data_IF_635746938387
#
_entry.id   IF_635746938387
#
_cell.length_a   1.000
_cell.length_b   1.000
_cell.length_c   1.000
_cell.angle_alpha   90.00
_cell.angle_beta   90.00
_cell.angle_gamma   90.00
#
_symmetry.space_group_name_H-M   'P 1'
#
loop_
_entity.id
_entity.type
_entity.pdbx_description
1 polymer ?
#
# COMPACT_ATOMS: atom_id res chain seq x y z
N UNK A 1 -10.09 -33.63 -6.33
CA UNK A 1 -10.76 -32.17 -5.96
C UNK A 1 -10.41 -31.15 -6.87
N UNK A 2 -11.12 -30.56 -7.28
CA UNK A 2 -11.41 -29.31 -7.73
C UNK A 2 -10.84 -27.85 -7.41
N UNK A 3 -10.04 -27.24 -8.34
CA UNK A 3 -9.10 -26.03 -7.59
C UNK A 3 -9.97 -25.03 -7.14
N UNK A 4 -11.06 -25.44 -6.78
CA UNK A 4 -11.97 -24.74 -6.29
C UNK A 4 -12.42 -24.62 -4.52
N UNK A 5 -12.21 -23.44 -4.19
CA UNK A 5 -12.80 -22.93 -2.87
C UNK A 5 -11.35 -24.23 -2.29
N UNK A 6 -10.41 -24.28 -2.48
CA UNK A 6 -9.34 -24.96 -1.61
C UNK A 6 -9.05 -23.91 -0.52
N UNK A 7 -9.42 -24.89 0.87
CA UNK A 7 -8.96 -24.27 2.18
C UNK A 7 -7.96 -25.16 2.88
N UNK A 8 -8.50 -26.88 2.24
CA UNK A 8 -7.66 -27.87 3.21
C UNK A 8 -7.56 -28.97 2.15
N UNK A 9 -6.31 -29.74 2.12
CA UNK A 9 -5.31 -29.73 2.09
C UNK A 9 -4.54 -27.97 1.97
N UNK A 10 -3.75 -27.62 2.72
CA UNK A 10 -2.58 -26.40 1.90
C UNK A 10 -2.19 -27.34 1.44
N UNK A 11 -1.83 -25.98 0.08
CA UNK A 11 -0.61 -26.98 -0.97
C UNK A 11 -1.79 -27.59 -2.28
N UNK A 12 -0.87 -28.45 -2.83
CA UNK A 12 -0.94 -29.70 -3.63
C UNK A 12 -1.39 -30.98 -3.26
N UNK A 13 -1.57 -31.62 -4.00
CA UNK A 13 -1.09 -32.96 -3.73
C UNK A 13 -0.06 -33.23 -3.75
N UNK A 14 0.89 -34.22 -2.81
CA UNK A 14 2.42 -34.26 -3.79
C UNK A 14 2.52 -35.29 -4.40
N UNK A 15 1.31 -36.05 -5.25
CA UNK A 15 2.11 -36.24 -6.49
C UNK A 15 1.31 -35.92 -7.48
N UNK A 16 1.25 -34.71 -7.21
CA UNK A 16 1.04 -33.32 -8.39
C UNK A 16 1.93 -32.32 -8.46
N UNK A 17 2.77 -32.38 -7.06
CA UNK A 17 3.83 -30.86 -6.93
C UNK A 17 4.91 -30.67 -8.23
N UNK A 18 5.51 -32.05 -8.26
CA UNK A 18 6.22 -32.51 -9.79
C UNK A 18 5.67 -31.80 -11.26
N UNK A 19 4.64 -32.46 -11.38
CA UNK A 19 3.80 -32.22 -12.39
C UNK A 19 3.66 -30.60 -12.64
N UNK A 20 2.91 -29.65 -11.99
CA UNK A 20 3.30 -28.72 -11.48
C UNK A 20 3.59 -27.85 -12.20
N UNK A 21 4.69 -28.04 -11.33
CA UNK A 21 6.42 -27.58 -11.87
C UNK A 21 6.75 -27.39 -13.40
N UNK A 22 6.57 -28.96 -13.78
CA UNK A 22 6.63 -29.42 -15.29
C UNK A 22 5.59 -28.39 -16.04
N UNK A 23 4.58 -27.91 -15.74
CA UNK A 23 3.51 -27.33 -16.10
C UNK A 23 3.96 -25.93 -16.33
N UNK A 24 4.19 -25.42 -15.43
CA UNK A 24 5.29 -23.83 -15.47
C UNK A 24 6.38 -23.89 -16.75
N UNK A 25 6.49 -24.41 -16.65
CA UNK A 25 8.01 -25.19 -17.96
C UNK A 25 7.47 -25.08 -19.28
N UNK A 26 6.21 -25.75 -19.20
CA UNK A 26 5.66 -25.96 -20.67
C UNK A 26 5.03 -25.01 -20.93
N UNK A 27 4.13 -24.35 -20.35
CA UNK A 27 3.31 -22.97 -20.20
C UNK A 27 4.32 -22.08 -21.00
N UNK A 28 5.41 -22.18 -20.21
CA UNK A 28 6.59 -20.69 -21.16
C UNK A 28 7.16 -21.46 -22.24
N UNK A 29 7.52 -22.45 -22.17
CA UNK A 29 7.80 -22.99 -23.80
C UNK A 29 7.10 -22.48 -24.64
N UNK A 30 5.45 -23.08 -24.49
CA UNK A 30 4.65 -22.92 -25.44
C UNK A 30 4.72 -21.53 -25.96
N UNK A 31 3.90 -20.84 -24.84
CA UNK A 31 3.56 -19.15 -25.00
C UNK A 31 5.19 -18.62 -25.97
N UNK A 32 6.65 -19.02 -25.80
CA UNK A 32 7.81 -18.57 -26.77
C UNK A 32 7.54 -18.77 -27.65
N UNK A 33 7.27 -20.35 -28.02
CA UNK A 33 7.00 -20.36 -29.25
C UNK A 33 6.16 -19.53 -30.13
N UNK A 34 4.75 -19.17 -29.82
CA UNK A 34 4.41 -17.92 -30.55
C UNK A 34 5.09 -16.53 -30.17
N UNK A 35 5.80 -16.37 -30.17
CA UNK A 35 6.77 -15.14 -29.83
C UNK A 35 6.68 -14.61 -28.56
N UNK A 36 5.87 -15.00 -27.67
CA UNK A 36 5.37 -14.33 -26.46
C UNK A 36 6.80 -15.15 -25.66
N UNK A 37 7.61 -13.99 -25.11
CA UNK A 37 8.49 -14.47 -24.04
C UNK A 37 7.71 -13.52 -22.41
N UNK A 38 8.09 -14.67 -21.72
CA UNK A 38 7.37 -14.52 -20.09
C UNK A 38 8.52 -13.45 -19.17
N UNK A 39 8.56 -12.55 -18.99
CA UNK A 39 9.16 -11.91 -17.66
C UNK A 39 9.68 -12.40 -16.59
N UNK A 40 8.44 -13.03 -15.80
CA UNK A 40 8.32 -13.16 -14.70
C UNK A 40 7.02 -14.36 -14.34
N UNK A 41 6.91 -14.88 -13.71
CA UNK A 41 5.86 -15.97 -12.80
C UNK A 41 5.87 -15.66 -11.42
N UNK A 42 4.44 -16.14 -10.25
CA UNK A 42 4.68 -15.89 -9.56
C UNK A 42 3.75 -17.70 -9.44
N UNK A 43 3.89 -18.39 -8.46
CA UNK A 43 3.70 -19.53 -7.88
C UNK A 43 1.70 -19.75 -8.15
N UNK A 44 1.12 -19.00 -7.28
CA UNK A 44 0.06 -19.28 -6.99
C UNK A 44 -0.71 -17.71 -6.68
N UNK A 45 -1.52 -17.11 -7.88
CA UNK A 45 -2.76 -16.16 -7.23
C UNK A 45 -3.36 -16.41 -5.76
N UNK A 46 -2.77 -15.14 -5.14
CA UNK A 46 -3.93 -14.75 -3.97
C UNK A 46 -4.05 -16.27 -2.73
N UNK A 47 -2.33 -16.66 -2.93
CA UNK A 47 -2.17 -17.75 -1.93
C UNK A 47 -3.31 -17.98 -0.93
N UNK A 48 -3.49 -16.70 0.16
CA UNK A 48 -4.26 -16.88 1.05
C UNK A 48 -5.77 -16.64 0.73
N UNK A 49 -6.37 -16.72 -0.32
CA UNK A 49 -7.87 -16.65 -0.53
C UNK A 49 -8.35 -17.85 -1.39
N UNK A 50 -9.13 -18.41 0.01
CA UNK A 50 -9.81 -19.66 -0.47
C UNK A 50 -11.20 -19.33 -1.21
N UNK A 51 -11.16 -18.18 -2.82
CA UNK A 51 -11.74 -17.93 -3.38
C UNK A 51 -12.86 -18.80 -3.97
N UNK A 52 -14.33 -19.06 -4.26
CA UNK A 52 -15.24 -19.66 -5.00
C UNK A 52 -15.11 -19.56 -6.60
N UNK A 53 -13.90 -19.39 -6.88
CA UNK A 53 -13.18 -19.61 -7.95
C UNK A 53 -11.96 -19.87 -8.09
N UNK A 54 -11.19 -19.90 -9.33
CA UNK A 54 -10.09 -20.85 -9.76
C UNK A 54 -8.50 -20.07 -8.46
N UNK A 55 -8.85 -21.16 -7.52
CA UNK A 55 -7.97 -20.67 -6.18
C UNK A 55 -7.46 -22.35 -5.39
N UNK A 56 -6.12 -21.82 -5.08
CA UNK A 56 -5.56 -22.94 -4.56
C UNK A 56 -4.39 -22.25 -2.94
N UNK A 57 -5.33 -22.67 -1.97
CA UNK A 57 -4.47 -22.00 -0.80
C UNK A 57 -2.97 -22.69 -0.35
N UNK A 58 -2.03 -21.67 -0.94
CA UNK A 58 -0.93 -22.25 0.01
C UNK A 58 -0.40 -21.35 1.40
N UNK A 59 0.38 -21.59 2.17
CA UNK A 59 0.46 -20.76 3.27
C UNK A 59 2.54 -20.70 2.37
N UNK A 60 3.32 -20.15 3.39
CA UNK A 60 5.16 -19.33 3.42
C UNK A 60 5.79 -20.32 3.21
N UNK A 61 5.46 -21.09 4.53
CA UNK A 61 6.12 -22.54 4.33
C UNK A 61 6.26 -22.98 3.08
N UNK A 62 4.39 -23.72 2.41
CA UNK A 62 4.42 -25.00 1.75
C UNK A 62 4.86 -24.11 0.21
N UNK A 63 4.54 -22.96 -0.34
CA UNK A 63 5.60 -22.35 -1.38
C UNK A 63 6.77 -22.64 -1.29
N UNK A 64 7.15 -21.77 -0.08
CA UNK A 64 8.80 -21.99 -0.19
C UNK A 64 9.13 -23.76 -0.14
N UNK A 65 8.41 -24.43 0.31
CA UNK A 65 8.65 -25.86 0.04
C UNK A 65 8.93 -26.14 -1.93
N UNK A 66 7.69 -26.30 -1.94
CA UNK A 66 7.67 -25.87 -3.84
C UNK A 66 8.11 -25.25 -4.28
N UNK A 67 8.43 -24.12 -4.31
CA UNK A 67 9.52 -23.54 -5.01
C UNK A 67 11.00 -24.33 -4.52
N UNK A 68 11.64 -24.32 -3.51
CA UNK A 68 12.67 -25.37 -3.40
C UNK A 68 13.10 -26.57 -4.32
N UNK A 69 12.06 -27.31 -3.65
CA UNK A 69 12.27 -28.58 -4.29
C UNK A 69 11.38 -29.13 -5.50
N UNK A 70 10.77 -28.37 -5.85
CA UNK A 70 9.85 -28.56 -7.40
C UNK A 70 10.10 -27.50 -8.63
N UNK A 71 9.51 -25.92 -8.28
CA UNK A 71 9.60 -25.03 -8.92
C UNK A 71 10.73 -24.62 -9.95
N UNK A 72 11.59 -23.91 -8.78
CA UNK A 72 12.70 -23.25 -8.88
C UNK A 72 13.50 -24.26 -10.23
N UNK A 73 14.00 -25.78 -9.19
CA UNK A 73 15.09 -26.19 -9.85
C UNK A 73 14.67 -26.59 -11.44
N UNK A 74 13.20 -26.44 -11.74
CA UNK A 74 12.74 -26.56 -13.25
C UNK A 74 13.13 -25.35 -14.14
N UNK A 75 12.47 -24.05 -13.00
CA UNK A 75 13.12 -22.73 -14.19
C UNK A 75 14.25 -22.84 -14.33
N UNK A 76 15.05 -22.59 -13.36
CA UNK A 76 16.42 -22.83 -13.52
C UNK A 76 17.03 -22.94 -14.78
N UNK A 77 16.68 -24.41 -15.03
CA UNK A 77 17.23 -25.76 -15.77
C UNK A 77 16.75 -25.52 -17.59
N UNK A 78 15.10 -24.92 -17.19
CA UNK A 78 14.80 -24.98 -18.51
C UNK A 78 14.29 -23.35 -19.07
N UNK A 79 14.70 -22.67 -18.18
CA UNK A 79 14.12 -21.52 -18.52
C UNK A 79 14.74 -20.60 -17.50
N UNK A 80 16.64 -20.19 -17.24
CA UNK A 80 17.16 -19.53 -16.63
C UNK A 80 17.02 -17.79 -16.48
N UNK A 81 16.67 -17.17 -17.22
CA UNK A 81 16.13 -15.90 -17.14
C UNK A 81 15.02 -15.43 -16.96
N UNK A 82 14.18 -16.47 -16.63
CA UNK A 82 12.57 -16.07 -16.02
C UNK A 82 12.67 -16.03 -14.60
N UNK A 83 12.25 -14.00 -14.33
CA UNK A 83 12.28 -14.33 -12.60
C UNK A 83 10.83 -14.85 -11.90
N UNK A 84 11.07 -15.30 -11.04
CA UNK A 84 10.28 -15.62 -9.72
C UNK A 84 9.99 -14.86 -8.63
N UNK A 85 8.57 -14.32 -8.65
CA UNK A 85 7.87 -13.48 -7.80
C UNK A 85 7.55 -14.48 -6.74
N UNK A 86 7.37 -14.50 -5.08
CA UNK A 86 6.50 -15.46 -4.73
C UNK A 86 5.34 -14.58 -3.85
N UNK A 87 4.64 -15.06 -3.30
CA UNK A 87 3.14 -14.88 -2.45
C UNK A 87 1.88 -14.29 -3.47
N UNK A 88 2.36 -13.26 -3.42
CA UNK A 88 1.08 -12.12 -5.27
C UNK A 88 -0.07 -12.51 -4.09
N UNK A 89 -0.08 -11.87 -3.28
CA UNK A 89 -1.61 -11.59 -2.34
C UNK A 89 -1.39 -10.11 -1.41
N UNK A 90 -2.35 -9.69 -0.82
CA UNK A 90 -2.55 -8.37 -0.23
C UNK A 90 -1.23 -7.94 1.23
N UNK A 91 -0.61 -7.14 0.72
CA UNK A 91 0.00 -5.86 1.33
C UNK A 91 0.09 -6.45 2.76
N UNK A 92 -0.81 -6.69 3.67
CA UNK A 92 -1.17 -6.99 5.35
C UNK A 92 -0.17 -8.24 5.67
N UNK A 93 0.10 -9.16 4.54
CA UNK A 93 1.08 -10.18 5.11
C UNK A 93 2.10 -10.46 4.16
N UNK A 94 2.86 -9.24 3.27
CA UNK A 94 3.88 -9.33 2.38
C UNK A 94 5.29 -9.47 3.25
N UNK A 95 5.66 -8.67 3.97
CA UNK A 95 6.86 -9.23 5.01
C UNK A 95 6.42 -10.56 5.74
N UNK A 96 5.22 -10.80 6.21
CA UNK A 96 5.39 -12.23 6.85
C UNK A 96 6.27 -13.26 5.82
N UNK A 97 5.20 -13.17 4.54
CA UNK A 97 5.94 -13.85 3.27
C UNK A 97 7.15 -13.81 3.24
N UNK A 98 7.64 -12.49 3.17
CA UNK A 98 9.40 -12.41 2.61
C UNK A 98 10.23 -12.90 3.44
N UNK A 99 9.53 -12.87 5.08
CA UNK A 99 10.82 -13.26 6.20
C UNK A 99 10.97 -15.05 5.62
N UNK A 100 10.03 -15.80 5.48
CA UNK A 100 9.63 -17.50 5.87
C UNK A 100 10.44 -17.31 4.28
N UNK A 101 10.10 -16.99 3.14
CA UNK A 101 10.62 -17.38 1.84
C UNK A 101 11.95 -17.01 1.68
N UNK A 102 12.43 -15.85 2.27
CA UNK A 102 14.24 -15.37 1.59
C UNK A 102 14.88 -16.30 2.22
N UNK A 103 14.24 -16.73 3.59
CA UNK A 103 15.69 -17.24 4.80
C UNK A 103 14.84 -18.88 4.76
N UNK A 104 14.33 -19.84 3.71
CA UNK A 104 13.87 -21.08 3.43
C UNK A 104 15.27 -21.30 2.94
N UNK A 105 15.87 -22.59 3.41
CA UNK A 105 17.01 -23.18 2.71
C UNK A 105 17.05 -23.26 1.50
N UNK A 106 16.16 -23.86 0.60
CA UNK A 106 16.06 -24.73 -0.50
C UNK A 106 15.66 -23.31 -1.71
N UNK A 107 14.54 -22.82 -0.97
CA UNK A 107 13.49 -21.62 -1.66
C UNK A 107 14.61 -20.06 -2.56
N UNK A 108 14.89 -19.54 -1.28
CA UNK A 108 15.81 -18.38 -1.18
C UNK A 108 16.81 -17.76 -2.49
N UNK A 109 17.69 -18.59 -2.87
CA UNK A 109 18.30 -18.81 -3.96
C UNK A 109 17.41 -18.71 -4.95
N UNK A 110 16.09 -19.27 -5.34
CA UNK A 110 15.19 -18.95 -6.84
C UNK A 110 14.75 -18.24 -6.85
N UNK A 111 14.04 -16.96 -5.72
CA UNK A 111 13.16 -16.15 -5.83
C UNK A 111 14.01 -14.64 -5.77
N UNK A 112 13.37 -13.98 -6.72
CA UNK A 112 13.89 -12.74 -7.49
C UNK A 112 13.33 -11.11 -6.68
N UNK A 113 12.30 -11.33 -6.52
CA UNK A 113 11.13 -10.19 -5.92
C UNK A 113 9.68 -10.92 -5.07
N UNK A 114 8.92 -10.07 -4.51
CA UNK A 114 7.82 -10.39 -3.99
C UNK A 114 6.99 -9.53 -4.40
N UNK A 115 5.69 -10.46 -4.77
CA UNK A 115 4.81 -9.68 -5.22
C UNK A 115 3.76 -9.49 -4.48
N UNK A 116 2.84 -8.18 -4.54
CA UNK A 116 1.96 -8.08 -3.78
C UNK A 116 0.51 -7.53 -4.27
N UNK A 117 -0.26 -7.55 -3.92
CA UNK A 117 -1.70 -6.70 -4.63
C UNK A 117 -2.17 -6.00 -3.60
N UNK A 118 -3.59 -4.55 -3.35
CA UNK A 118 -3.81 -3.64 -2.56
C UNK A 118 -4.77 -3.98 -2.00
N UNK A 119 -5.52 -4.89 -1.94
CA UNK A 119 -6.56 -5.37 -1.31
C UNK A 119 -6.77 -5.04 0.28
N UNK A 120 -7.78 -4.97 0.82
CA UNK A 120 -7.83 -5.24 2.45
C UNK A 120 -8.66 -6.56 2.52
N UNK A 121 -7.49 -6.82 3.79
CA UNK A 121 -8.24 -8.32 4.39
C UNK A 121 -9.60 -8.23 4.74
N UNK A 122 -9.75 -9.53 4.57
CA UNK A 122 -11.72 -10.09 5.24
C UNK A 122 -12.62 -9.60 4.02
N UNK A 123 -12.30 -9.19 2.83
CA UNK A 123 -13.52 -8.82 1.54
C UNK A 123 -13.59 -7.18 1.82
N UNK A 124 -14.25 -6.56 3.00
CA UNK A 124 -13.62 -4.80 3.36
C UNK A 124 -12.98 -4.50 1.98
N UNK A 125 -13.56 -3.75 1.19
CA UNK A 125 -12.79 -2.95 0.12
C UNK A 125 -12.72 -1.43 0.43
N UNK A 126 -12.93 -0.91 1.47
CA UNK A 126 -13.17 0.52 1.69
C UNK A 126 -11.68 1.04 2.13
N UNK A 127 -11.14 0.46 2.35
CA UNK A 127 -9.43 0.72 2.42
C UNK A 127 -8.45 0.15 1.28
N UNK A 128 -8.75 -0.19 -0.07
CA UNK A 128 -8.21 -0.90 -1.09
C UNK A 128 -7.62 0.20 -1.29
N UNK A 129 -6.20 0.12 -1.65
CA UNK A 129 -4.83 0.95 -2.38
C UNK A 129 -4.42 1.69 -1.35
N UNK A 130 -4.98 2.06 0.23
CA UNK A 130 -4.79 2.94 1.29
C UNK A 130 -4.18 1.96 2.31
N UNK A 131 -4.27 0.98 2.68
CA UNK A 131 -3.70 0.54 3.52
C UNK A 131 -2.11 -0.28 3.70
N UNK A 132 -1.69 -0.85 4.60
CA UNK A 132 -0.50 -1.12 4.68
C UNK A 132 0.55 -1.12 3.77
N UNK A 133 1.02 0.49 3.84
CA UNK A 133 1.88 0.78 2.61
C UNK A 133 3.36 0.83 3.27
N UNK A 134 3.00 0.75 4.51
CA UNK A 134 4.97 0.30 5.46
C UNK A 134 5.05 -0.91 5.35
N UNK A 135 3.99 -2.02 5.45
CA UNK A 135 4.80 -3.37 5.39
C UNK A 135 5.91 -4.03 4.30
N UNK A 136 5.87 -2.91 2.95
CA UNK A 136 6.57 -2.72 1.79
C UNK A 136 7.70 -2.01 2.62
N UNK A 137 8.24 -1.36 3.16
CA UNK A 137 9.30 -0.68 3.90
C UNK A 137 10.08 -1.86 4.63
N UNK A 138 8.70 -2.21 5.46
CA UNK A 138 9.47 -3.50 6.21
C UNK A 138 10.09 -4.39 5.76
N UNK A 139 9.62 -4.76 4.43
CA UNK A 139 9.72 -6.10 3.82
C UNK A 139 10.81 -5.71 3.06
N UNK A 140 11.33 -4.76 2.55
CA UNK A 140 12.34 -3.78 1.52
C UNK A 140 14.04 -4.20 2.48
N UNK A 141 13.74 -3.92 4.07
CA UNK A 141 14.64 -4.19 4.94
C UNK A 141 14.75 -5.54 5.08
N UNK A 142 13.58 -6.66 4.69
CA UNK A 142 14.34 -7.77 5.09
C UNK A 142 15.57 -8.55 4.18
N UNK A 143 15.53 -8.39 2.93
CA UNK A 143 16.17 -8.66 1.76
C UNK A 143 16.27 -7.18 0.71
N UNK A 144 16.99 -6.10 0.93
CA UNK A 144 17.42 -4.99 0.06
C UNK A 144 17.69 -5.63 -1.85
N UNK A 145 18.13 -6.69 -1.52
CA UNK A 145 18.64 -7.41 -3.27
C UNK A 145 17.30 -8.10 -3.90
N UNK A 146 16.24 -8.19 -3.05
CA UNK A 146 14.79 -8.37 -4.04
C UNK A 146 14.02 -6.81 -4.38
N UNK A 147 13.34 -7.48 -5.42
CA UNK A 147 12.51 -6.56 -5.67
C UNK A 147 11.25 -7.02 -5.32
N UNK A 148 10.39 -5.47 -4.88
CA UNK A 148 8.85 -5.62 -4.63
C UNK A 148 7.97 -5.14 -6.04
N UNK A 149 6.82 -6.09 -6.25
CA UNK A 149 6.17 -5.58 -7.15
C UNK A 149 4.67 -5.61 -7.05
N UNK A 150 3.65 -4.46 -6.93
CA UNK A 150 2.28 -4.91 -7.20
C UNK A 150 2.21 -4.90 -8.37
N UNK A 151 1.42 -6.42 -8.80
CA UNK A 151 1.09 -7.49 -9.51
C UNK A 151 -0.56 -7.10 -9.69
N UNK A 152 -1.42 -7.01 -9.15
CA UNK A 152 -2.47 -7.16 -9.31
C UNK A 152 -3.29 -5.32 -8.60
N UNK A 153 -4.21 -4.74 -8.71
CA UNK A 153 -5.00 -3.67 -8.29
C UNK A 153 -6.01 -3.88 -9.11
N UNK A 154 -7.43 -3.53 -8.35
CA UNK A 154 -9.12 -2.80 -9.12
C UNK A 154 -9.69 -2.44 -8.04
N UNK A 155 -10.41 -2.14 -8.52
CA UNK A 155 -12.18 -0.82 -7.96
C UNK A 155 -12.88 -1.60 -8.24
N UNK A 156 -13.63 -2.33 -6.61
CA UNK A 156 -14.40 -3.51 -7.14
C UNK A 156 -16.02 -2.85 -6.19
N UNK A 157 -17.00 -2.93 -6.21
CA UNK A 157 -18.13 -3.52 -7.15
C UNK A 157 -18.00 -2.52 -8.50
N UNK A 158 -18.29 -2.93 -9.89
CA UNK A 158 -19.57 -2.50 -10.72
C UNK A 158 -18.43 -1.31 -11.42
N UNK A 159 -18.71 -0.50 -12.13
CA UNK A 159 -18.18 0.01 -13.10
C UNK A 159 -18.50 1.85 -12.34
N UNK A 160 -17.59 2.49 -11.60
CA UNK A 160 -18.54 3.65 -11.58
C UNK A 160 -18.30 4.80 -12.59
N UNK A 161 -19.13 5.88 -12.28
CA UNK A 161 -19.34 7.07 -12.90
C UNK A 161 -19.31 8.15 -12.38
N UNK A 162 -19.06 9.54 -12.88
CA UNK A 162 -19.23 10.89 -11.89
C UNK A 162 -18.10 11.25 -10.89
N UNK A 163 -18.25 11.35 -9.97
CA UNK A 163 -17.61 11.86 -8.90
C UNK A 163 -16.93 10.71 -7.99
N UNK A 164 -17.78 9.14 -8.53
CA UNK A 164 -17.22 7.87 -7.63
C UNK A 164 -15.95 7.36 -8.99
N UNK A 165 -16.05 8.01 -9.98
CA UNK A 165 -15.00 7.34 -11.07
C UNK A 165 -13.73 8.16 -10.62
N UNK A 166 -14.05 9.57 -10.59
CA UNK A 166 -12.76 10.48 -9.74
C UNK A 166 -12.10 10.02 -8.84
N UNK A 167 -13.26 9.48 -7.85
CA UNK A 167 -12.31 9.09 -6.56
C UNK A 167 -11.85 7.76 -6.45
N UNK A 168 -12.22 6.84 -7.77
CA UNK A 168 -11.46 5.49 -7.89
C UNK A 168 -10.00 6.10 -8.47
N UNK A 169 -10.04 7.16 -9.30
CA UNK A 169 -8.56 7.49 -9.88
C UNK A 169 -8.15 8.11 -8.83
N UNK A 170 -7.88 9.02 -8.24
CA UNK A 170 -7.22 9.52 -6.76
C UNK A 170 -7.56 8.38 -5.85
N UNK A 171 -7.78 7.23 -5.89
CA UNK A 171 -7.05 6.24 -5.15
C UNK A 171 -6.53 5.62 -5.69
N UNK A 172 -6.44 5.68 -7.44
CA UNK A 172 -4.90 4.82 -7.86
C UNK A 172 -3.76 5.62 -8.08
N UNK A 173 -3.68 6.71 -7.72
CA UNK A 173 -2.99 7.94 -7.86
C UNK A 173 -1.91 7.71 -6.26
N UNK A 174 -2.85 7.55 -5.33
CA UNK A 174 -2.52 7.75 -4.38
C UNK A 174 -1.57 6.49 -3.81
N UNK A 175 -2.55 5.23 -4.33
CA UNK A 175 -2.04 3.72 -4.20
C UNK A 175 -0.66 3.86 -5.10
N UNK A 176 -0.09 3.84 -6.71
CA UNK A 176 0.98 4.08 -7.35
C UNK A 176 1.93 4.50 -6.59
N UNK A 177 1.45 6.22 -5.87
CA UNK A 177 2.44 6.70 -5.32
C UNK A 177 2.84 6.40 -3.98
N UNK A 178 2.46 5.56 -3.10
CA UNK A 178 2.32 4.97 -1.90
C UNK A 178 3.50 3.96 -1.68
N UNK A 179 2.41 2.50 -2.71
CA UNK A 179 3.76 1.87 -3.12
C UNK A 179 5.12 2.22 -3.85
N UNK A 180 5.06 3.02 -4.54
CA UNK A 180 6.53 3.33 -5.32
C UNK A 180 7.47 4.18 -4.37
N UNK A 181 6.97 4.78 -3.38
CA UNK A 181 7.51 5.29 -2.45
C UNK A 181 7.99 5.00 -1.12
N UNK A 182 7.46 3.54 -1.17
CA UNK A 182 7.68 2.15 0.21
C UNK A 182 8.42 1.36 -1.08
N UNK A 183 9.62 1.77 -1.86
CA UNK A 183 10.24 0.42 -2.58
C UNK A 183 10.06 -0.44 -3.44
N UNK A 184 8.75 -0.30 -3.77
CA UNK A 184 8.07 -0.87 -5.16
C UNK A 184 8.62 -0.90 -5.84
N UNK A 185 9.02 -1.87 -7.33
CA UNK A 185 10.08 -1.47 -8.51
C UNK A 185 8.66 -0.98 -9.95
N UNK A 186 7.21 -1.66 -9.25
CA UNK A 186 6.55 -1.45 -10.69
C UNK A 186 4.96 -1.38 -9.63
N UNK A 187 3.97 -1.15 -10.91
CA UNK A 187 2.91 -1.51 -10.46
C UNK A 187 1.84 -2.09 -11.44
N UNK A 188 1.29 -2.93 -11.46
CA UNK A 188 -0.02 -3.53 -13.02
C UNK A 188 -1.54 -3.60 -12.11
N UNK A 189 -2.00 -2.52 -12.99
CA UNK A 189 -3.73 -2.79 -12.86
C UNK A 189 -4.03 -4.20 -13.51
N UNK A 190 -5.23 -4.72 -12.74
CA UNK A 190 -5.84 -6.06 -13.14
C UNK A 190 -6.56 -5.99 -14.35
N UNK A 191 -7.71 -5.71 -15.20
CA UNK A 191 -8.27 -5.85 -16.08
C UNK A 191 -8.27 -4.54 -17.11
N UNK A 192 -7.30 -4.83 -17.93
CA UNK A 192 -6.82 -3.94 -19.30
C UNK A 192 -8.28 -3.03 -19.82
N UNK A 193 -9.43 -3.89 -19.76
CA UNK A 193 -10.82 -3.31 -20.68
C UNK A 193 -11.90 -4.65 -20.07
N UNK A 194 -13.00 -3.63 -19.77
CA UNK A 194 -13.89 -4.48 -19.35
C UNK A 194 -15.85 -3.89 -20.17
N UNK A 195 -15.93 -4.82 -19.65
CA UNK A 195 -17.53 -4.32 -20.60
C UNK A 195 -18.34 -3.05 -19.57
N UNK A 196 -19.41 -2.24 -20.03
CA UNK A 196 -20.23 -1.79 -19.17
C UNK A 196 -21.25 -2.11 -17.96
N UNK A 197 -21.32 -3.36 -17.94
CA UNK A 197 -21.09 -3.83 -16.26
C UNK A 197 -20.05 -4.30 -15.77
N UNK A 198 -18.63 -4.04 -15.61
CA UNK A 198 -17.88 -4.63 -15.54
C UNK A 198 -17.36 -6.22 -15.58
N UNK A 199 -17.48 -6.81 -16.67
CA UNK A 199 -17.61 -8.04 -17.22
C UNK A 199 -17.11 -8.37 -17.96
N UNK A 200 -16.76 -9.60 -19.13
CA UNK A 200 -17.31 -10.88 -18.24
C UNK A 200 -17.17 -11.26 -17.32
N UNK A 201 -17.20 -11.92 -16.23
CA UNK A 201 -17.32 -12.74 -15.08
C UNK A 201 -17.68 -13.88 -14.43
N UNK A 202 -17.36 -14.75 -14.82
CA UNK A 202 -18.28 -16.48 -14.17
C UNK A 202 -19.08 -16.43 -13.27
N UNK A 203 -18.48 -15.64 -12.30
CA UNK A 203 -18.98 -15.64 -10.78
C UNK A 203 -19.81 -14.06 -10.72
N UNK A 204 -19.92 -13.68 -11.37
CA UNK A 204 -21.03 -12.29 -11.01
C UNK A 204 -19.55 -11.33 -10.27
N UNK A 205 -18.35 -11.36 -10.06
CA UNK A 205 -17.51 -10.37 -9.13
C UNK A 205 -16.84 -9.45 -10.43
N UNK A 206 -17.90 -8.55 -10.55
CA UNK A 206 -17.51 -7.58 -11.37
C UNK A 206 -16.82 -6.14 -10.66
N UNK A 207 -15.84 -5.47 -12.00
CA UNK A 207 -15.37 -4.41 -11.28
C UNK A 207 -14.98 -3.43 -11.92
N UNK A 208 -14.26 -2.43 -11.82
CA UNK A 208 -14.14 -1.54 -12.67
C UNK A 208 -13.28 -1.95 -13.21
N UNK A 209 -12.70 -0.54 -14.69
CA UNK A 209 -11.18 -0.98 -15.67
C UNK A 209 -10.91 0.36 -16.00
N UNK A 210 -9.72 0.31 -16.29
CA UNK A 210 -9.63 1.95 -17.13
C UNK A 210 -10.01 2.08 -18.44
N UNK A 211 -10.32 1.59 -19.14
CA UNK A 211 -11.15 1.12 -20.43
C UNK A 211 -12.37 0.26 -20.57
N UNK A 212 -13.87 1.04 -20.65
CA UNK A 212 -15.15 0.03 -20.24
C UNK A 212 -15.65 0.50 -21.85
N UNK A 213 -15.73 -0.70 -22.26
CA UNK A 213 -16.50 -0.90 -23.95
C UNK A 213 -18.50 -0.20 -23.43
N UNK A 214 -18.92 0.39 -24.58
CA UNK A 214 -20.06 0.34 -24.26
C UNK A 214 -21.08 -1.00 -24.56
N UNK A 215 -22.32 -0.50 -23.86
CA UNK A 215 -23.46 -1.80 -23.98
C UNK A 215 -23.45 -2.50 -25.57
N UNK A 216 -23.16 -1.39 -26.23
CA UNK A 216 -23.44 -1.97 -27.99
C UNK A 216 -22.47 -2.72 -28.45
N UNK A 217 -21.04 -2.61 -27.66
CA UNK A 217 -19.81 -3.63 -28.24
C UNK A 217 -18.61 -2.75 -28.99
N UNK A 218 -19.24 -1.42 -29.25
CA UNK A 218 -19.09 -0.28 -30.75
C UNK A 218 -18.18 0.57 -30.48
N UNK A 219 -18.02 1.28 -29.63
CA UNK A 219 -16.83 2.21 -28.64
C UNK A 219 -16.62 2.20 -27.30
N UNK A 220 -15.92 2.57 -26.64
CA UNK A 220 -15.53 2.70 -25.21
C UNK A 220 -15.59 4.60 -24.87
N UNK A 221 -15.25 4.05 -23.40
CA UNK A 221 -14.90 4.76 -22.29
C UNK A 221 -13.65 4.84 -21.71
N UNK A 222 -12.94 5.53 -21.34
CA UNK A 222 -11.90 5.61 -21.36
C UNK A 222 -11.78 6.72 -19.64
N UNK A 223 -11.68 5.78 -18.85
CA UNK A 223 -12.09 6.12 -16.98
C UNK A 223 -10.98 6.75 -16.64
N UNK A 224 -11.15 7.93 -15.70
CA UNK A 224 -10.29 8.93 -15.13
C UNK A 224 -9.21 8.01 -14.39
N UNK A 225 -9.17 7.18 -13.81
CA UNK A 225 -8.11 5.83 -13.46
C UNK A 225 -6.92 5.97 -14.29
N UNK A 226 -7.86 5.37 -16.20
CA UNK A 226 -6.28 5.78 -16.93
C UNK A 226 -5.17 6.60 -17.18
N UNK A 227 -5.91 8.17 -16.93
CA UNK A 227 -5.38 9.24 -16.95
C UNK A 227 -4.39 9.22 -16.00
N UNK A 228 -5.12 8.70 -14.27
CA UNK A 228 -4.21 8.72 -13.11
C UNK A 228 -3.20 7.80 -13.15
N UNK A 229 -3.20 6.57 -13.17
CA UNK A 229 -2.21 5.71 -13.90
C UNK A 229 -0.78 6.21 -15.33
N UNK A 230 -1.67 6.77 -16.44
CA UNK A 230 -0.74 7.78 -16.79
C UNK A 230 -0.07 8.88 -16.71
N UNK A 231 -0.35 9.32 -15.21
CA UNK A 231 1.01 10.51 -15.30
C UNK A 231 2.37 10.07 -14.33
N UNK A 232 2.15 8.35 -14.10
CA UNK A 232 3.11 7.58 -13.89
C UNK A 232 3.91 6.88 -15.58
N UNK A 233 3.03 5.79 -16.18
CA UNK A 233 3.46 5.06 -17.03
C UNK A 233 4.19 5.75 -18.47
N UNK A 234 3.51 7.07 -18.49
CA UNK A 234 3.93 7.61 -19.53
C UNK A 234 5.37 8.44 -18.66
N UNK A 235 5.71 9.02 -18.18
CA UNK A 235 6.76 9.15 -17.45
C UNK A 235 8.03 9.36 -16.96
N UNK A 236 7.78 7.69 -16.36
CA UNK A 236 8.51 6.97 -15.71
C UNK A 236 8.91 5.77 -16.47
N UNK A 237 9.57 5.53 -17.55
CA UNK A 237 10.04 4.37 -18.63
C UNK A 237 10.94 3.41 -17.66
N UNK A 238 11.10 2.57 -18.01
CA UNK A 238 11.43 1.36 -17.28
C UNK A 238 13.24 1.85 -17.59
N UNK A 239 13.83 1.81 -16.20
CA UNK A 239 15.21 2.16 -15.43
C UNK A 239 14.96 3.58 -14.87
N UNK A 240 13.71 4.17 -14.68
CA UNK A 240 13.33 5.34 -13.84
C UNK A 240 13.95 4.84 -12.49
N UNK A 241 14.75 5.57 -11.66
CA UNK A 241 15.16 5.74 -10.21
C UNK A 241 14.46 7.17 -9.37
N UNK A 242 13.47 6.13 -8.52
CA UNK A 242 13.42 7.19 -7.29
C UNK A 242 14.08 7.96 -6.15
N UNK A 243 13.90 8.59 -6.05
CA UNK A 243 15.03 9.92 -5.01
C UNK A 243 14.18 10.50 -4.10
N UNK A 244 14.86 10.78 -3.07
CA UNK A 244 14.01 11.00 -1.79
C UNK A 244 12.95 12.56 -2.22
N UNK A 245 12.38 12.49 -1.93
CA UNK A 245 11.54 13.78 -1.80
C UNK A 245 11.11 14.11 -0.41
N UNK A 246 11.06 15.70 -0.26
CA UNK A 246 10.55 16.24 0.75
C UNK A 246 9.36 17.06 1.03
N UNK A 247 8.31 16.62 1.27
CA UNK A 247 6.55 17.25 1.26
C UNK A 247 6.77 18.02 2.14
N UNK A 248 6.43 19.41 2.30
CA UNK A 248 6.49 20.26 3.09
C UNK A 248 5.45 21.20 2.99
N UNK A 249 3.86 20.99 3.43
CA UNK A 249 2.79 22.40 3.46
C UNK A 249 2.50 22.78 4.22
N UNK A 250 1.53 23.88 4.42
CA UNK A 250 0.93 24.59 5.40
C UNK A 250 -0.20 25.24 4.86
N UNK A 251 -1.20 24.68 5.34
CA UNK A 251 -2.83 25.06 5.65
C UNK A 251 -2.67 26.58 5.85
N UNK A 252 -3.06 27.86 5.19
CA UNK A 252 -3.63 28.96 5.06
C UNK A 252 -4.74 29.04 6.57
N UNK A 253 -5.40 28.07 6.81
CA UNK A 253 -6.15 27.43 7.77
C UNK A 253 -6.73 26.06 7.12
N UNK A 254 -7.44 25.77 9.01
CA UNK A 254 -7.54 24.21 8.96
C UNK A 254 -8.70 23.90 8.27
N UNK A 255 -8.76 22.96 6.99
CA UNK A 255 -9.66 22.29 5.77
C UNK A 255 -10.61 21.15 6.79
N UNK A 256 -11.47 20.84 6.23
CA UNK A 256 -12.41 19.85 6.51
C UNK A 256 -10.84 18.42 6.49
N UNK A 257 -11.69 17.59 7.53
CA UNK A 257 -10.21 16.08 8.10
C UNK A 257 -10.56 15.50 6.93
N UNK A 258 -11.79 15.19 6.38
CA UNK A 258 -12.24 13.82 5.48
C UNK A 258 -11.38 12.85 6.14
N UNK A 259 -11.96 12.19 6.77
CA UNK A 259 -11.41 11.40 7.86
C UNK A 259 -12.58 9.76 7.23
N UNK A 260 -12.18 9.11 7.83
CA UNK A 260 -12.69 7.37 7.61
C UNK A 260 -12.27 6.51 8.61
N UNK A 261 -12.99 5.85 8.99
CA UNK A 261 -12.84 4.81 9.87
C UNK A 261 -11.62 3.90 9.35
N UNK A 262 -10.98 3.14 10.07
CA UNK A 262 -9.73 2.41 9.89
C UNK A 262 -8.42 2.90 9.50
N UNK A 263 -8.29 4.25 8.70
CA UNK A 263 -7.27 5.17 8.44
C UNK A 263 -6.46 4.59 9.57
N UNK A 264 -4.86 4.41 8.81
CA UNK A 264 -3.98 4.68 9.80
C UNK A 264 -3.53 5.86 10.15
N UNK A 265 -2.93 6.20 11.25
CA UNK A 265 -2.10 7.76 11.68
C UNK A 265 -0.50 7.50 11.58
N UNK A 266 -0.10 8.81 11.08
CA UNK A 266 1.35 8.57 10.35
C UNK A 266 1.91 10.04 11.43
N UNK A 267 3.01 10.54 11.25
CA UNK A 267 4.14 11.28 11.97
C UNK A 267 4.39 11.63 10.56
N UNK A 268 3.67 12.70 10.38
CA UNK A 268 4.07 13.89 9.08
C UNK A 268 4.70 15.41 9.53
N UNK A 269 5.59 16.17 8.79
CA UNK A 269 5.66 17.43 9.34
C UNK A 269 3.53 18.32 9.31
N UNK A 270 4.43 18.84 10.31
CA UNK A 270 3.04 19.78 10.86
C UNK A 270 2.31 20.55 9.68
N UNK A 271 1.41 20.56 9.35
CA UNK A 271 1.12 21.51 8.12
C UNK A 271 -0.52 22.31 8.47
N UNK A 272 -0.71 22.28 9.95
CA UNK A 272 -1.76 22.94 10.29
C UNK A 272 -3.31 22.28 9.69
N UNK A 273 -3.34 21.81 9.29
CA UNK A 273 -4.44 20.84 8.60
C UNK A 273 -5.40 20.19 10.05
N UNK A 274 -6.81 20.24 10.01
CA UNK A 274 -7.93 19.71 10.98
C UNK A 274 -7.69 18.00 11.19
N UNK A 275 -6.45 17.65 10.45
CA UNK A 275 -6.11 15.95 10.29
C UNK A 275 -5.01 15.83 11.49
N UNK A 276 -4.21 17.25 12.15
CA UNK A 276 -3.36 17.16 13.01
C UNK A 276 -3.80 17.52 14.69
N UNK A 277 -4.69 18.32 14.34
CA UNK A 277 -5.51 18.55 15.51
C UNK A 277 -6.28 17.32 16.43
N UNK A 278 -5.52 16.91 17.42
CA UNK A 278 -5.34 15.93 18.30
C UNK A 278 -5.71 16.15 19.65
N UNK A 279 -6.92 15.68 20.26
CA UNK A 279 -7.05 16.74 21.59
C UNK A 279 -7.25 15.40 22.81
N UNK A 280 -6.93 15.43 24.22
CA UNK A 280 -7.56 14.88 25.11
C UNK A 280 -8.82 15.13 25.06
N UNK A 281 -10.11 14.02 25.23
CA UNK A 281 -11.14 14.20 25.79
C UNK A 281 -11.53 13.84 27.49
N UNK A 282 -12.44 14.13 28.24
CA UNK A 282 -12.78 13.93 29.12
C UNK A 282 -12.84 12.63 29.85
N UNK A 283 -13.27 11.89 28.80
CA UNK A 283 -13.29 10.50 29.09
C UNK A 283 -11.84 9.78 28.74
N UNK A 284 -10.76 10.24 28.42
CA UNK A 284 -9.40 10.08 28.16
C UNK A 284 -9.40 8.97 27.00
N UNK A 285 -9.71 9.73 25.79
CA UNK A 285 -9.53 9.47 24.02
C UNK A 285 -8.95 10.52 23.83
N UNK A 286 -8.51 10.06 22.60
CA UNK A 286 -7.39 10.75 21.20
C UNK A 286 -8.13 10.82 20.33
N UNK A 287 -9.29 12.13 20.73
CA UNK A 287 -10.04 12.67 19.77
C UNK A 287 -9.51 13.51 18.35
N UNK A 288 -9.70 13.34 17.31
CA UNK A 288 -9.40 14.27 16.00
C UNK A 288 -10.14 15.57 16.43
N UNK A 289 -9.73 16.49 16.70
CA UNK A 289 -10.54 17.88 17.05
C UNK A 289 -11.83 18.32 15.82
N UNK A 290 -13.27 18.30 16.54
CA UNK A 290 -13.60 18.98 15.67
C UNK A 290 -14.60 17.72 14.71
N UNK A 291 -14.24 16.37 15.12
CA UNK A 291 -15.29 14.74 13.74
C UNK A 291 -15.05 14.28 15.18
N UNK A 292 -15.88 13.14 14.50
CA UNK A 292 -16.46 11.78 15.46
C UNK A 292 -15.50 10.71 15.62
N UNK A 293 -14.37 11.40 14.96
CA UNK A 293 -13.27 10.26 14.77
C UNK A 293 -12.27 9.93 16.45
N UNK A 294 -11.85 9.08 16.57
CA UNK A 294 -10.29 8.66 18.11
C UNK A 294 -9.79 7.94 17.09
N UNK A 295 -8.43 8.12 17.83
CA UNK A 295 -6.80 7.63 17.35
C UNK A 295 -7.49 5.81 18.68
N UNK A 296 -7.01 5.01 18.29
CA UNK A 296 -7.51 3.85 19.12
C UNK A 296 -6.92 2.23 18.40
N UNK A 297 -6.83 1.62 19.84
CA UNK A 297 -5.87 0.35 19.43
C UNK A 297 -6.75 -0.85 18.89
N UNK A 298 -6.67 -0.94 17.49
CA UNK A 298 -7.33 -2.56 16.48
C UNK A 298 -6.31 -3.44 16.64
N UNK A 299 -6.86 -4.27 17.01
CA UNK A 299 -6.20 -5.76 17.03
C UNK A 299 -6.40 -6.60 15.27
N UNK A 300 -5.16 -6.52 14.81
CA UNK A 300 -4.93 -7.10 13.40
C UNK A 300 -5.07 -8.20 13.79
N UNK A 301 -5.40 -9.02 12.36
CA UNK A 301 -5.33 -10.34 11.69
C UNK A 301 -4.36 -10.89 11.92
N UNK A 302 -2.86 -10.21 11.68
CA UNK A 302 -1.39 -11.00 11.90
C UNK A 302 -1.02 -10.49 13.65
N UNK A 303 -2.05 -10.39 14.51
CA UNK A 303 -1.41 -10.79 15.90
C UNK A 303 -1.17 -9.17 16.66
N UNK A 304 -0.75 -7.91 15.31
CA UNK A 304 0.12 -6.85 16.13
C UNK A 304 -0.74 -5.90 16.09
N UNK A 305 -0.71 -5.07 17.26
CA UNK A 305 -1.27 -4.26 17.76
C UNK A 305 -1.26 -2.36 16.78
N UNK A 306 -2.33 -2.21 16.18
CA UNK A 306 -2.40 -0.98 15.32
C UNK A 306 -3.20 0.34 16.35
N UNK A 307 -2.71 1.54 16.20
CA UNK A 307 -3.37 2.70 15.89
C UNK A 307 -4.32 3.17 15.09
N UNK A 308 -5.39 3.29 14.66
CA UNK A 308 -6.45 3.33 13.53
C UNK A 308 -7.19 4.48 14.05
N UNK A 309 -8.01 4.85 13.32
CA UNK A 309 -9.29 5.66 13.52
C UNK A 309 -10.61 4.94 13.63
N UNK A 310 -11.16 5.11 14.83
CA UNK A 310 -12.51 4.55 14.95
C UNK A 310 -13.45 6.01 15.00
N UNK A 311 -14.55 5.25 15.42
CA UNK A 311 -15.94 6.42 16.05
C UNK A 311 -15.67 6.45 17.45
N UNK A 312 -15.76 7.48 18.28
CA UNK A 312 -15.61 8.01 19.24
C UNK A 312 -17.03 7.33 20.27
N UNK A 313 -17.76 7.38 19.52
CA UNK A 313 -19.08 6.36 20.74
C UNK A 313 -19.05 4.82 20.49
N UNK A 314 -18.29 4.45 19.80
CA UNK A 314 -18.06 2.66 19.21
C UNK A 314 -17.25 2.61 19.71
N UNK A 315 -16.34 3.53 20.30
CA UNK A 315 -15.09 2.79 21.15
C UNK A 315 -14.96 2.37 22.89
N UNK A 316 -15.65 1.36 23.65
CA UNK A 316 -14.89 1.91 24.97
C UNK A 316 -13.63 2.20 25.27
N UNK A 317 -12.23 1.48 24.65
CA UNK A 317 -11.29 2.23 24.63
C UNK A 317 -11.14 3.60 25.46
N UNK A 318 -9.99 3.67 26.41
CA UNK A 318 -9.80 4.81 27.25
C UNK A 318 -8.09 4.56 27.26
N UNK A 319 -7.18 5.67 26.67
CA UNK A 319 -6.08 5.57 26.94
C UNK A 319 -5.31 6.26 28.69
N UNK A 320 -4.49 5.94 29.19
CA UNK A 320 -3.87 6.19 30.55
C UNK A 320 -2.91 7.42 29.66
N UNK A 321 -2.82 9.05 30.40
CA UNK A 321 -1.74 9.46 29.69
C UNK A 321 -0.77 10.16 31.29
N UNK A 322 0.14 9.66 31.12
CA UNK A 322 0.94 9.43 32.11
C UNK A 322 1.46 10.86 32.14
N UNK A 323 1.75 11.64 32.88
CA UNK A 323 2.33 12.99 32.93
C UNK A 323 3.77 12.78 33.13
N UNK A 324 4.17 12.09 33.76
CA UNK A 324 5.39 11.57 34.85
C UNK A 324 6.57 11.30 33.52
N UNK A 325 6.08 10.32 32.84
CA UNK A 325 6.64 9.77 31.43
C UNK A 325 6.24 10.56 30.21
N UNK A 326 5.16 10.99 30.25
CA UNK A 326 4.84 11.77 28.59
C UNK A 326 4.17 10.34 27.99
N UNK A 327 3.97 8.92 28.54
CA UNK A 327 3.35 8.05 27.33
C UNK A 327 1.87 8.29 27.35
N UNK A 328 1.08 8.03 26.30
CA UNK A 328 0.00 7.57 26.09
C UNK A 328 -0.27 5.90 26.31
N UNK A 329 -0.94 5.30 27.12
CA UNK A 329 -0.80 3.31 27.52
C UNK A 329 -1.87 3.25 27.33
N UNK A 330 -2.35 1.92 27.05
CA UNK A 330 -3.47 1.09 27.33
C UNK A 330 -3.23 -0.22 27.86
N UNK A 331 -3.70 -1.00 28.59
CA UNK A 331 -2.93 -1.80 29.38
C UNK A 331 -1.45 -2.49 29.77
N UNK A 332 -0.60 -3.14 28.78
CA UNK A 332 1.28 -3.25 29.12
C UNK A 332 1.51 -2.30 27.22
N UNK A 333 0.78 -2.00 26.55
CA UNK A 333 1.26 -1.59 25.54
C UNK A 333 0.89 0.13 25.47
N UNK A 334 1.69 1.09 24.66
CA UNK A 334 2.24 2.50 24.66
C UNK A 334 2.51 2.64 23.26
N UNK A 335 1.38 4.32 23.31
CA UNK A 335 1.59 4.75 21.46
C UNK A 335 2.97 4.78 21.64
N UNK A 336 3.76 4.28 19.91
CA UNK A 336 4.76 4.20 19.59
C UNK A 336 5.08 4.92 17.80
N UNK A 337 5.67 5.53 17.66
CA UNK A 337 6.81 5.28 16.55
C UNK A 337 7.21 3.71 15.89
N UNK A 338 6.46 3.76 14.61
CA UNK A 338 7.00 1.87 13.93
C UNK A 338 8.65 2.24 14.24
N UNK A 339 9.56 1.40 14.78
CA UNK A 339 10.71 0.87 14.59
C UNK A 339 11.36 2.12 15.40
N UNK A 340 10.91 2.94 16.05
CA UNK A 340 11.29 3.99 16.83
C UNK A 340 12.06 5.19 15.63
N UNK A 341 11.57 4.98 14.51
CA UNK A 341 11.52 6.12 13.06
C UNK A 341 10.49 7.23 13.00
N UNK A 342 10.78 8.52 13.04
CA UNK A 342 10.88 9.64 12.80
C UNK A 342 11.15 10.39 11.20
N UNK A 343 10.92 9.59 10.03
CA UNK A 343 10.68 9.80 8.81
C UNK A 343 9.72 10.35 8.88
N UNK A 344 9.07 11.23 7.75
CA UNK A 344 7.87 11.49 7.38
C UNK A 344 7.05 10.04 7.03
N UNK A 345 5.50 10.38 6.68
CA UNK A 345 4.85 8.97 6.54
C UNK A 345 4.98 7.91 7.68
N UNK A 346 5.81 7.62 8.61
CA UNK A 346 5.89 6.85 9.69
C UNK A 346 4.67 6.35 10.37
N UNK A 347 4.07 5.14 10.75
CA UNK A 347 3.12 5.15 11.18
C UNK A 347 3.23 4.91 12.82
N UNK A 348 1.73 5.58 13.81
CA UNK A 348 1.99 5.13 14.96
C UNK A 348 1.20 4.18 15.11
N UNK A 349 1.87 3.40 15.60
CA UNK A 349 1.67 1.75 16.67
C UNK A 349 1.57 1.63 18.09
N UNK A 350 1.19 0.55 18.45
CA UNK A 350 0.86 0.73 20.02
C UNK A 350 1.87 -0.40 20.10
N UNK A 351 3.12 -0.40 20.58
CA UNK A 351 3.96 -1.55 21.37
C UNK A 351 3.85 -2.09 22.49
N UNK A 352 4.41 -3.13 22.99
CA UNK A 352 4.84 -3.25 24.30
C UNK A 352 5.55 -1.25 24.86
N UNK A 353 4.89 -1.44 26.29
CA UNK A 353 5.71 -0.22 26.80
C UNK A 353 7.08 -0.83 27.28
N UNK A 354 8.25 -0.06 27.08
CA UNK A 354 9.45 -0.58 27.50
C UNK A 354 9.90 -0.03 28.74
N UNK A 355 10.99 -0.53 29.24
CA UNK A 355 10.91 -0.75 31.18
C UNK A 355 11.24 0.68 31.01
N UNK A 356 12.85 0.72 30.41
CA UNK A 356 13.11 2.32 30.20
C UNK A 356 12.48 3.49 29.03
N UNK A 357 11.69 4.47 29.58
CA UNK A 357 11.42 5.30 28.88
C UNK A 357 12.02 5.82 27.86
N UNK A 358 11.12 5.26 26.80
CA UNK A 358 11.86 5.65 25.17
C UNK A 358 11.31 6.86 24.72
N UNK A 359 12.07 7.91 23.94
CA UNK A 359 11.59 8.96 23.44
C UNK A 359 10.73 8.74 22.24
N UNK A 360 10.86 7.48 21.59
CA UNK A 360 9.65 6.86 20.68
C UNK A 360 8.29 6.92 21.20
N UNK A 361 8.47 6.52 22.71
CA UNK A 361 6.80 6.24 23.14
C UNK A 361 6.46 7.77 23.92
N UNK A 362 7.00 8.64 23.62
CA UNK A 362 6.86 9.77 24.53
C UNK A 362 6.05 10.89 23.28
N UNK A 363 4.72 11.47 24.03
CA UNK A 363 4.08 12.30 23.24
C UNK A 363 3.99 13.66 24.17
N UNK A 364 3.89 15.30 23.37
CA UNK A 364 3.28 16.06 24.10
C UNK A 364 2.10 16.29 23.16
N UNK A 365 1.05 16.51 24.12
CA UNK A 365 -0.33 17.11 23.50
C UNK A 365 -0.05 19.09 23.81
N UNK A 366 -0.11 19.97 22.27
CA UNK A 366 0.51 21.63 22.13
C UNK A 366 -1.18 21.80 22.09
N UNK A 367 -1.41 22.87 23.53
CA UNK A 367 -2.78 23.28 23.85
C UNK A 367 -2.63 24.92 22.84
N UNK A 368 -1.81 25.34 22.36
CA UNK A 368 -1.70 26.65 21.73
C UNK A 368 -2.07 26.01 20.08
N UNK A 369 -1.64 24.50 19.31
CA UNK A 369 -2.08 24.56 17.89
C UNK A 369 -2.89 23.15 17.70
N UNK A 370 -2.70 22.70 19.07
CA UNK A 370 -3.95 21.78 19.22
C UNK A 370 -3.06 20.43 18.82
N UNK A 371 -1.97 20.05 18.82
CA UNK A 371 -1.45 19.27 17.80
C UNK A 371 -0.52 18.24 18.80
N UNK A 372 -0.70 16.65 18.60
CA UNK A 372 0.07 15.91 19.26
C UNK A 372 1.35 15.60 18.54
N UNK A 373 2.75 15.34 18.97
CA UNK A 373 3.48 15.61 18.92
C UNK A 373 4.96 14.71 19.97
N UNK A 374 5.35 13.60 18.77
CA UNK A 374 6.36 12.47 20.00
C UNK A 374 7.88 14.01 20.29
N UNK A 375 8.14 13.20 21.51
CA UNK A 375 9.81 13.59 22.23
C UNK A 375 10.67 13.07 21.19
N UNK A 376 10.52 12.00 20.24
CA UNK A 376 11.82 11.66 19.45
C UNK A 376 12.12 12.33 18.31
N UNK A 377 11.15 13.47 17.87
CA UNK A 377 11.19 14.06 16.32
C UNK A 377 11.83 14.98 16.94
N UNK A 378 13.30 15.92 16.08
CA UNK A 378 13.43 16.76 16.61
C UNK A 378 13.06 18.07 15.98
N UNK A 379 12.26 17.69 14.80
CA UNK A 379 11.58 17.97 13.51
C UNK A 379 10.37 18.88 14.00
N UNK A 380 9.89 19.76 12.93
CA UNK A 380 8.17 20.29 13.19
C UNK A 380 7.21 18.91 12.18
N UNK A 381 7.24 17.83 13.14
CA UNK A 381 6.56 16.91 13.11
C UNK A 381 5.05 16.58 13.95
N UNK A 382 3.89 16.70 13.52
CA UNK A 382 2.41 15.81 14.29
C UNK A 382 2.48 14.86 13.54
N UNK A 383 1.52 14.13 14.88
CA UNK A 383 0.50 13.26 14.82
C UNK A 383 -0.57 13.39 13.40
N UNK A 384 -0.81 12.47 12.42
CA UNK A 384 -1.86 12.77 11.49
C UNK A 384 -2.51 11.87 11.61
N UNK A 385 -4.07 11.99 11.16
CA UNK A 385 -5.23 11.00 10.91
C UNK A 385 -4.91 11.17 10.04
N UNK A 386 -4.83 9.93 8.96
CA UNK A 386 -4.71 9.72 8.03
C UNK A 386 -3.53 9.89 7.16
N UNK A 387 -3.47 10.45 6.70
CA UNK A 387 -1.89 10.70 5.06
C UNK A 387 -1.67 12.30 5.25
N UNK A 388 -0.51 12.60 4.75
CA UNK A 388 -0.86 14.02 4.37
C UNK A 388 -1.53 14.14 3.19
N UNK A 389 -1.76 15.43 2.69
CA UNK A 389 -3.03 16.14 2.17
C UNK A 389 -2.33 15.87 0.47
N UNK A 390 -1.10 16.62 0.48
CA UNK A 390 -0.63 16.63 -0.68
C UNK A 390 0.83 15.40 -0.48
N UNK A 391 0.87 14.96 -1.61
CA UNK A 391 1.90 13.55 -1.48
C UNK A 391 2.48 14.10 -2.60
N UNK A 392 3.53 13.70 -2.56
CA UNK A 392 4.63 13.19 -3.92
C UNK A 392 5.52 11.90 -3.95
N UNK A 393 5.61 11.70 -5.38
CA UNK A 393 6.80 10.90 -5.52
C UNK A 393 7.80 11.68 -6.81
N UNK A 394 9.16 11.76 -6.41
CA UNK A 394 10.39 12.31 -7.45
C UNK A 394 11.31 11.26 -7.63
N UNK A 395 11.63 10.97 -9.33
CA UNK A 395 12.03 10.51 -9.95
C UNK A 395 12.83 10.73 -10.69
N UNK A 396 14.54 9.88 -10.92
CA UNK A 396 15.47 10.30 -12.23
C UNK A 396 15.15 9.49 -13.26
N UNK A 397 14.43 10.10 -14.26
CA UNK A 397 14.28 8.76 -15.44
C UNK A 397 15.70 8.90 -16.15
N UNK A 398 15.60 7.92 -17.48
CA UNK A 398 17.06 7.60 -18.18
C UNK A 398 16.70 8.97 -18.79
N UNK A 399 18.47 9.09 -19.29
CA UNK A 399 18.94 10.41 -19.90
C UNK A 399 18.97 11.84 -18.55
N UNK A 400 18.81 11.64 -17.41
CA UNK A 400 18.79 12.50 -16.10
C UNK A 400 17.84 13.21 -16.15
N UNK A 401 16.61 12.87 -17.08
CA UNK A 401 15.57 13.54 -16.80
C UNK A 401 14.09 13.55 -15.28
N UNK A 402 14.64 14.50 -14.65
CA UNK A 402 13.98 14.66 -13.42
C UNK A 402 12.07 14.49 -13.45
N UNK A 403 11.35 13.64 -12.99
CA UNK A 403 10.04 13.78 -12.65
C UNK A 403 9.46 13.69 -11.37
N UNK A 404 8.18 14.57 -11.19
CA UNK A 404 7.89 14.66 -10.25
C UNK A 404 6.51 14.52 -10.19
N UNK A 405 5.82 13.56 -9.64
CA UNK A 405 4.31 13.66 -9.78
C UNK A 405 3.81 13.63 -8.49
N UNK A 406 2.81 14.60 -8.38
CA UNK A 406 2.11 15.29 -7.01
C UNK A 406 0.56 14.78 -7.64
N UNK A 407 0.13 14.79 -6.08
CA UNK A 407 -1.59 14.10 -6.00
C UNK A 407 -1.71 15.14 -4.89
N UNK A 408 -3.34 16.03 -5.06
CA UNK A 408 -3.33 16.60 -3.97
C UNK A 408 -5.31 15.84 -3.60
N UNK A 409 -5.47 15.47 -2.92
CA UNK A 409 -6.58 14.52 -2.52
C UNK A 409 -7.61 15.78 -1.80
N UNK A 410 -7.56 16.71 -1.62
CA UNK A 410 -8.21 18.07 -0.86
C UNK A 410 -9.12 18.28 -1.55
N UNK A 411 -10.21 18.90 -1.07
CA UNK A 411 -11.68 19.82 -1.59
C UNK A 411 -11.07 21.34 -2.26
N UNK A 412 -9.80 21.86 -1.84
CA UNK A 412 -8.97 22.85 -1.96
C UNK A 412 -8.05 22.67 -2.91
N UNK A 413 -7.66 23.71 -3.86
CA UNK A 413 -6.24 24.13 -4.59
C UNK A 413 -5.36 24.21 -3.48
N UNK A 414 -4.18 23.63 -4.12
CA UNK A 414 -2.72 23.68 -3.34
C UNK A 414 -1.80 24.39 -3.95
N UNK A 415 -1.63 25.34 -3.11
CA UNK A 415 -0.37 26.99 -3.70
C UNK A 415 1.00 25.94 -3.20
N UNK A 416 2.25 25.86 -3.76
CA UNK A 416 3.40 25.20 -3.17
C UNK A 416 4.64 25.56 -4.49
N UNK A 417 5.85 25.05 -3.66
CA UNK A 417 7.09 25.66 -4.63
C UNK A 417 7.52 23.89 -4.66
N UNK A 418 8.22 24.37 -5.83
CA UNK A 418 8.80 22.86 -5.71
C UNK A 418 10.59 23.37 -6.25
N UNK A 419 11.20 23.35 -4.89
CA UNK A 419 12.69 23.43 -5.16
C UNK A 419 13.43 21.83 -5.50
N UNK A 420 14.80 22.00 -6.21
CA UNK A 420 15.32 21.50 -7.16
C UNK A 420 16.86 22.21 -6.66
N UNK A 421 17.86 22.16 -5.60
CA UNK A 421 18.84 23.12 -5.29
C UNK A 421 18.32 24.38 -5.23
N UNK A 422 18.81 24.97 -5.37
CA UNK A 422 18.75 26.46 -5.81
C UNK A 422 17.72 26.59 -6.73
N UNK A 423 17.15 26.25 -7.72
CA UNK A 423 16.17 26.21 -8.46
C UNK A 423 14.51 26.15 -7.75
N UNK A 424 14.21 27.10 -7.97
CA UNK A 424 12.48 27.47 -7.20
C UNK A 424 11.48 27.40 -8.17
N UNK A 425 10.41 26.63 -8.30
CA UNK A 425 9.36 26.82 -9.43
C UNK A 425 8.52 26.90 -8.20
N UNK A 426 7.50 28.27 -8.45
CA UNK A 426 5.91 28.32 -7.60
C UNK A 426 4.97 27.88 -8.90
N UNK A 427 4.11 27.26 -7.80
CA UNK A 427 2.92 26.51 -8.75
C UNK A 427 1.58 26.08 -7.71
N UNK A 428 0.75 25.83 -8.56
CA UNK A 428 -0.35 25.43 -7.85
C UNK A 428 -1.40 23.61 -8.57
N UNK A 429 -1.74 23.04 -7.35
CA UNK A 429 -2.38 21.81 -8.23
C UNK A 429 -4.20 22.37 -7.67
N UNK A 430 -4.92 21.68 -8.53
CA UNK A 430 -6.60 21.80 -8.23
C UNK A 430 -6.72 20.77 -7.13
N UNK A 431 -7.91 20.87 -6.46
CA UNK A 431 -8.66 20.32 -5.83
C UNK A 431 -9.06 19.09 -6.68
N UNK A 432 -8.41 17.81 -5.37
CA UNK A 432 -8.77 16.18 -6.25
C UNK A 432 -8.32 16.23 -7.52
N UNK A 433 -6.55 16.86 -7.40
CA UNK A 433 -6.37 16.56 -8.93
C UNK A 433 -4.71 16.11 -8.66
N UNK A 434 -4.25 15.38 -9.91
CA UNK A 434 -2.90 15.13 -9.79
C UNK A 434 -2.21 15.54 -11.02
N UNK A 435 -0.82 15.86 -11.06
CA UNK A 435 0.23 16.65 -12.09
C UNK A 435 1.68 16.16 -11.78
N UNK A 436 2.15 15.95 -13.33
CA UNK A 436 3.56 15.75 -13.21
C UNK A 436 4.64 16.28 -14.27
N UNK A 437 5.20 16.86 -13.37
CA UNK A 437 6.31 18.10 -13.26
C UNK A 437 7.64 17.18 -14.00
N UNK A 438 7.89 17.90 -15.16
CA UNK A 438 9.56 17.02 -15.98
C UNK A 438 10.21 18.09 -16.75
N UNK A 439 11.70 17.87 -15.77
CA UNK A 439 12.53 19.21 -16.51
C UNK A 439 13.72 17.97 -16.38
N UNK A 440 14.98 18.87 -16.87
CA UNK A 440 16.48 18.62 -17.34
C UNK A 440 17.37 18.82 -15.95
#
# INVERSE_FOLDING_TARGET
ASMLGSTKPVGLRDDMRAPWALYFSKFITAYKKHGIPFWGVSPQNEPEFNAPWEACAYNSEYEAEFIGEFLGPVLERNHPGVTLMAFDHNRVSVNRWANVIYSHPSAGKYVDGIAFHWYEDGGERYMDGVAYPEHLNDTHFVNQSRFMLSTESSSCPGVAVGAEAWFRAQRYGHNIMSDLNNYAAGWIDWNLILDHTGGPNHKDNVCDAAIIVTEGGDDYFVQPMYYFIQHFSKFLPPGSRRVKTKVAARFAKPGDAQLFVHYQSSLDSCDGSSRQAIRRTEDNKMQVTGTPFCLDLVNTPTGQHEVRLVECQWTPQTWTFEEDTHRVRIDEYCVSLNHGSTEDGVRIMADKCEDEVALYQQWTFNAEDGTMRSHASPSNQCVTAGYSFLQAAAFVAPQNRKVLVVLNENTEPADFQVQTGNAVLDTTIAAGAIRTYVWA
#
